data_IF_227184017440
#
_entry.id   IF_227184017440
#
_cell.length_a   1.000
_cell.length_b   1.000
_cell.length_c   1.000
_cell.angle_alpha   90.00
_cell.angle_beta   90.00
_cell.angle_gamma   90.00
#
_symmetry.space_group_name_H-M   'P 1'
#
loop_
_entity.id
_entity.type
_entity.pdbx_description
1 polymer ?
#
# COMPACT_ATOMS: atom_id res chain seq x y z
N UNK A 1 -5.13 -21.49 9.75
CA UNK A 1 -4.49 -20.64 8.72
C UNK A 1 -3.57 -19.83 8.74
N UNK A 2 -2.62 -20.07 8.99
CA UNK A 2 -1.63 -18.67 9.84
C UNK A 2 -1.00 -18.30 8.12
N UNK A 3 -1.97 -16.91 7.43
CA UNK A 3 -1.63 -16.09 6.82
C UNK A 3 0.02 -15.89 6.48
N UNK A 4 1.04 -16.23 5.44
CA UNK A 4 2.06 -15.48 5.72
C UNK A 4 2.11 -14.31 5.37
N UNK A 5 2.33 -13.07 6.73
CA UNK A 5 1.95 -11.44 6.32
C UNK A 5 3.23 -11.39 5.35
N UNK A 6 3.15 -10.67 4.34
CA UNK A 6 4.34 -10.71 3.42
C UNK A 6 4.07 -9.17 2.57
N UNK A 7 5.20 -8.31 3.02
CA UNK A 7 4.99 -6.93 2.55
C UNK A 7 5.18 -6.78 1.29
N UNK A 8 4.70 -6.21 0.76
CA UNK A 8 5.04 -5.08 -0.89
C UNK A 8 5.23 -3.84 -0.39
N UNK A 9 6.15 -3.78 -0.86
CA UNK A 9 6.87 -2.07 -1.15
C UNK A 9 6.23 -1.19 -2.37
N UNK A 10 5.83 -0.96 -2.60
CA UNK A 10 5.25 0.19 -3.42
C UNK A 10 6.25 1.87 -3.72
N UNK A 11 7.00 1.74 -4.91
CA UNK A 11 7.78 2.99 -4.78
C UNK A 11 6.67 4.29 -5.54
N UNK A 12 6.51 5.14 -4.49
CA UNK A 12 5.61 6.75 -5.15
C UNK A 12 6.71 7.12 -6.07
N UNK A 13 8.14 7.41 -6.43
CA UNK A 13 8.55 7.91 -7.00
C UNK A 13 8.98 9.24 -5.39
N UNK A 14 10.34 10.09 -5.91
CA UNK A 14 10.92 11.38 -5.10
C UNK A 14 10.62 10.78 -4.07
N UNK A 15 11.73 9.64 -3.70
CA UNK A 15 12.58 8.65 -2.55
C UNK A 15 11.03 8.48 -1.64
N UNK A 16 9.79 8.64 -1.94
CA UNK A 16 8.77 8.01 -1.24
C UNK A 16 8.57 6.77 -1.73
N UNK A 17 8.00 5.88 -0.39
CA UNK A 17 7.44 4.64 -0.61
C UNK A 17 6.63 4.14 0.48
N UNK A 18 6.15 2.72 0.42
CA UNK A 18 4.61 2.74 0.98
C UNK A 18 4.98 1.09 0.99
N UNK A 19 4.77 0.36 2.22
CA UNK A 19 5.10 -0.37 2.22
C UNK A 19 2.84 -1.04 2.94
N UNK A 20 2.34 -2.51 2.01
CA UNK A 20 1.15 -2.31 2.46
C UNK A 20 1.34 -4.20 2.25
N UNK A 21 0.56 -4.95 3.23
CA UNK A 21 -0.05 -6.14 3.60
C UNK A 21 0.29 -6.60 2.12
N UNK A 22 0.58 -7.88 1.45
CA UNK A 22 0.29 -8.47 -0.38
C UNK A 22 -1.09 -8.65 0.10
N UNK A 23 -1.63 -9.47 1.41
CA UNK A 23 -3.61 -9.20 1.49
C UNK A 23 -4.21 -8.58 2.28
N UNK A 24 -3.69 -7.14 1.32
CA UNK A 24 -4.52 -5.84 1.71
C UNK A 24 -5.65 -6.10 0.64
N UNK A 25 -7.53 -5.45 1.04
CA UNK A 25 -8.10 -5.40 0.31
C UNK A 25 -7.56 -4.43 -1.28
N UNK A 26 -8.02 -4.15 -2.33
CA UNK A 26 -8.07 -3.81 -3.31
C UNK A 26 -8.26 -2.06 -2.80
N UNK A 27 -9.74 -2.22 -2.37
CA UNK A 27 -10.49 -0.67 -1.65
C UNK A 27 -9.81 -0.01 -0.56
N UNK A 28 -9.20 -0.59 -0.10
CA UNK A 28 -8.19 -0.21 1.02
C UNK A 28 -6.84 0.31 0.99
N UNK A 29 -6.32 -0.52 -0.49
CA UNK A 29 -5.33 0.35 -1.05
C UNK A 29 -5.53 1.23 -1.89
N UNK A 30 -6.55 1.23 -2.74
CA UNK A 30 -6.71 2.74 -3.39
C UNK A 30 -7.05 3.68 -2.20
N UNK A 31 -7.90 3.29 -0.86
CA UNK A 31 -7.97 4.48 -0.13
C UNK A 31 -6.27 5.33 0.42
N UNK A 32 -5.20 4.30 0.48
CA UNK A 32 -4.41 4.85 0.96
C UNK A 32 -3.32 5.52 0.26
N UNK A 33 -3.63 4.54 -1.62
CA UNK A 33 -2.55 5.62 -2.13
C UNK A 33 -3.47 6.94 -2.87
N UNK A 34 -4.54 7.32 -2.61
CA UNK A 34 -5.33 8.40 -2.82
C UNK A 34 -4.51 9.43 -1.42
N UNK A 35 -4.53 8.72 -0.49
CA UNK A 35 -4.40 9.67 0.98
C UNK A 35 -2.96 9.91 0.49
N UNK A 36 -1.84 9.16 0.01
CA UNK A 36 -0.73 9.53 -0.38
C UNK A 36 0.17 10.49 -1.63
N UNK A 37 -0.80 9.59 -2.28
CA UNK A 37 -0.60 10.69 -3.51
C UNK A 37 -1.25 12.24 -3.54
N UNK A 38 -1.83 12.15 -2.39
CA UNK A 38 -2.63 13.91 -1.98
C UNK A 38 -3.66 14.21 -3.12
N UNK A 39 -4.71 13.15 -3.58
CA UNK A 39 -5.58 13.23 -4.44
C UNK A 39 -6.97 13.69 -3.81
N UNK A 40 -6.53 14.50 -3.20
CA UNK A 40 -7.91 15.36 -2.57
C UNK A 40 -7.65 16.78 -2.23
#
# INVERSE_FOLDING_TARGET
PRRKRSDVTIELGRGRRVRVDSDIDTEALGRILDCVLGRR
#
